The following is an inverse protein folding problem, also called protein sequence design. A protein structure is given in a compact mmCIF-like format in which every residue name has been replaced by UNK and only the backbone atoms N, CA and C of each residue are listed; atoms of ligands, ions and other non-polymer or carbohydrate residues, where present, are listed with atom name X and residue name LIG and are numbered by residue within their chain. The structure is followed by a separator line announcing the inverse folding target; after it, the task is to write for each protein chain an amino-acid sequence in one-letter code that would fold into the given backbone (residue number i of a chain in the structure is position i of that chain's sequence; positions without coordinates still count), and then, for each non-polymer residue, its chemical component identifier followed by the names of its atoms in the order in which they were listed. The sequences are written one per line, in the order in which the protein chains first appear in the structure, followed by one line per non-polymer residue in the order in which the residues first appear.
data_IF_345316347250
#
_entry.id   IF_345316347250
#
_cell.length_a   1.000
_cell.length_b   1.000
_cell.length_c   1.000
_cell.angle_alpha   90.00
_cell.angle_beta   90.00
_cell.angle_gamma   90.00
#
_symmetry.space_group_name_H-M   'P 1'
#
loop_
_entity.id
_entity.type
_entity.pdbx_description
1 polymer ?
#
# COMPACT_ATOMS: atom_id res chain seq x y z
N UNK A 1 34.63 -10.30 3.82
CA UNK A 1 32.86 -9.80 3.52
C UNK A 1 32.25 -10.66 4.40
N UNK A 2 31.68 -9.67 5.35
CA UNK A 2 30.16 -10.22 6.29
C UNK A 2 28.96 -9.88 5.28
N UNK A 3 28.12 -10.75 5.05
CA UNK A 3 26.84 -10.60 4.54
C UNK A 3 26.11 -9.93 5.52
N UNK A 4 25.20 -8.89 5.45
CA UNK A 4 24.30 -8.38 6.18
C UNK A 4 22.86 -8.80 5.93
N UNK A 5 22.27 -9.71 6.34
CA UNK A 5 20.91 -10.11 6.29
C UNK A 5 20.10 -9.03 6.70
N UNK A 6 19.27 -8.60 6.45
CA UNK A 6 18.48 -7.20 6.32
C UNK A 6 17.33 -7.87 7.14
N UNK A 7 17.09 -8.64 8.13
CA UNK A 7 16.46 -9.42 8.88
C UNK A 7 16.52 -8.73 10.62
N UNK A 8 17.90 -8.58 10.38
CA UNK A 8 18.06 -7.77 12.01
C UNK A 8 17.68 -6.48 12.82
N UNK A 9 16.48 -7.16 13.11
CA UNK A 9 15.48 -6.07 13.80
C UNK A 9 16.08 -5.21 14.55
N UNK A 10 17.36 -4.16 14.55
CA UNK A 10 18.35 -3.65 15.21
C UNK A 10 17.32 -2.06 15.22
N UNK A 11 16.79 -1.74 14.87
CA UNK A 11 16.44 -0.47 14.83
C UNK A 11 14.93 -0.74 16.24
N UNK A 12 15.28 -1.11 16.99
CA UNK A 12 14.32 -1.39 18.22
C UNK A 12 15.24 -0.92 19.09
N UNK A 13 16.10 0.17 19.49
CA UNK A 13 16.56 0.47 20.51
C UNK A 13 16.59 1.99 21.01
N UNK A 14 15.98 2.51 19.82
CA UNK A 14 16.03 4.21 20.01
C UNK A 14 14.56 5.06 20.14
N UNK A 15 13.70 4.27 20.71
CA UNK A 15 12.37 5.15 20.74
C UNK A 15 11.25 4.86 21.70
N UNK A 16 11.73 5.71 23.16
CA UNK A 16 11.02 5.45 23.88
C UNK A 16 10.01 5.65 24.20
N UNK A 17 8.78 5.67 22.88
CA UNK A 17 7.43 5.75 23.04
C UNK A 17 6.68 4.48 22.15
N UNK A 18 6.91 3.61 22.11
CA UNK A 18 6.50 2.57 21.46
C UNK A 18 4.70 2.08 22.02
N UNK A 19 4.16 3.26 21.68
CA UNK A 19 2.60 2.48 21.66
C UNK A 19 2.59 1.12 21.14
N UNK A 20 2.19 0.39 21.82
CA UNK A 20 2.22 -0.98 21.20
C UNK A 20 1.03 -1.23 20.06
N UNK A 21 2.18 -1.85 19.02
CA UNK A 21 1.73 -1.56 17.76
C UNK A 21 0.37 -2.81 17.86
N UNK A 22 -0.94 -2.44 17.73
CA UNK A 22 -2.28 -3.08 17.50
C UNK A 22 -2.31 -4.18 16.82
N UNK A 23 -2.37 -5.48 17.32
CA UNK A 23 -2.32 -6.70 16.20
C UNK A 23 -3.54 -6.73 15.89
N UNK A 24 -3.68 -6.68 14.35
CA UNK A 24 -4.83 -7.08 13.46
C UNK A 24 -5.36 -8.21 14.13
N UNK A 25 -6.89 -8.40 13.76
CA UNK A 25 -7.04 -9.70 14.14
C UNK A 25 -7.39 -9.93 12.18
N UNK A 26 -7.60 -11.72 11.76
CA UNK A 26 -7.60 -12.06 10.35
C UNK A 26 -8.48 -10.92 9.51
N UNK A 27 -9.37 -11.00 10.06
CA UNK A 27 -10.75 -10.45 9.15
C UNK A 27 -10.28 -9.22 9.03
N UNK A 28 -9.36 -8.41 9.52
CA UNK A 28 -8.78 -6.83 9.45
C UNK A 28 -7.77 -7.05 8.29
N UNK A 29 -6.68 -8.33 8.25
CA UNK A 29 -5.97 -8.57 7.33
C UNK A 29 -6.80 -8.75 5.85
N UNK A 30 -7.89 -9.85 6.01
CA UNK A 30 -8.63 -10.35 4.65
C UNK A 30 -9.30 -8.75 4.41
N UNK A 31 -9.44 -8.11 4.52
CA UNK A 31 -10.46 -6.55 4.61
C UNK A 31 -8.96 -5.77 3.96
N UNK A 32 -7.82 -5.76 4.21
CA UNK A 32 -6.85 -4.86 4.06
C UNK A 32 -6.37 -5.38 2.17
N UNK A 33 -6.41 -6.31 2.40
CA UNK A 33 -5.75 -7.41 1.26
C UNK A 33 -6.93 -7.70 0.05
N UNK A 34 -8.48 -7.36 0.46
CA UNK A 34 -9.54 -7.18 -0.64
C UNK A 34 -9.49 -5.33 -0.69
N UNK A 35 -8.90 -4.88 -0.48
CA UNK A 35 -8.37 -3.20 -0.60
C UNK A 35 -7.80 -2.86 -1.28
N UNK A 36 -6.62 -3.27 -1.15
CA UNK A 36 -5.44 -3.63 -2.37
C UNK A 36 -5.57 -3.97 -3.29
N UNK A 37 -6.06 -5.05 -3.33
CA UNK A 37 -6.50 -5.98 -4.65
C UNK A 37 -7.38 -5.15 -5.49
N UNK A 38 -8.45 -4.81 -4.96
CA UNK A 38 -9.43 -4.00 -5.80
C UNK A 38 -8.69 -2.06 -6.17
N UNK A 39 -7.94 -2.03 -5.52
CA UNK A 39 -6.89 -0.49 -6.30
C UNK A 39 -6.15 -0.96 -7.20
N UNK A 40 -5.29 -2.33 -7.16
CA UNK A 40 -4.46 -2.97 -8.18
C UNK A 40 -5.09 -3.25 -9.17
N UNK A 41 -6.08 -3.93 -9.20
CA UNK A 41 -6.92 -3.91 -10.28
C UNK A 41 -7.55 -2.76 -11.13
N UNK A 42 -7.80 -1.89 -10.66
CA UNK A 42 -8.32 -0.58 -10.70
C UNK A 42 -7.64 0.12 -11.90
N UNK A 43 -6.11 0.17 -11.03
CA UNK A 43 -4.55 0.83 -11.53
C UNK A 43 -3.94 -0.06 -12.76
N UNK A 44 -4.56 -1.41 -12.90
CA UNK A 44 -3.83 -2.20 -13.95
C UNK A 44 -4.91 -1.74 -15.40
N UNK A 45 -6.54 -2.05 -15.22
CA UNK A 45 -7.47 -1.38 -16.06
C UNK A 45 -6.57 -0.10 -16.74
N UNK A 46 -6.42 1.35 -15.92
CA UNK A 46 -6.17 2.35 -16.04
C UNK A 46 -4.64 2.37 -16.97
N UNK A 47 -3.90 1.53 -16.54
CA UNK A 47 -2.47 1.22 -17.50
C UNK A 47 -2.79 0.62 -18.92
N UNK A 48 -3.74 -0.53 -18.81
CA UNK A 48 -3.99 -0.74 -20.23
C UNK A 48 -4.73 0.11 -21.19
N UNK A 49 -5.46 0.82 -20.52
CA UNK A 49 -6.23 2.01 -21.26
C UNK A 49 -5.09 3.02 -22.16
N UNK A 50 -3.97 3.28 -21.15
CA UNK A 50 -2.79 4.33 -20.95
C UNK A 50 -2.38 3.48 -22.65
N UNK A 51 -1.84 2.03 -22.40
CA UNK A 51 -0.98 1.36 -23.45
C UNK A 51 -1.85 1.52 -25.01
N UNK A 52 -2.85 1.22 -24.88
CA UNK A 52 -4.02 1.22 -25.79
C UNK A 52 -4.34 2.44 -26.57
N UNK A 53 -4.39 3.62 -25.81
CA UNK A 53 -4.93 4.96 -26.67
C UNK A 53 -3.23 5.56 -26.88
N UNK A 54 -1.65 4.71 -26.69
CA UNK A 54 -0.70 5.84 -26.60
C UNK A 54 -0.67 6.85 -26.16
N UNK A 55 -0.98 7.03 -25.49
CA UNK A 55 -0.74 8.73 -25.13
C UNK A 55 -1.95 8.74 -23.45
N UNK A 56 -0.74 8.53 -22.75
CA UNK A 56 -0.63 9.13 -21.02
C UNK A 56 -1.19 10.42 -21.09
N UNK A 57 -2.85 10.01 -20.83
CA UNK A 57 -3.90 11.60 -20.28
C UNK A 57 -3.63 11.67 -19.26
N UNK A 58 -2.97 13.24 -18.61
CA UNK A 58 -2.69 13.52 -17.11
C UNK A 58 -3.92 12.86 -16.68
N UNK A 59 -5.32 12.84 -17.02
CA UNK A 59 -6.39 12.50 -16.08
C UNK A 59 -6.49 11.14 -15.82
N UNK A 60 -5.74 10.18 -16.80
CA UNK A 60 -5.38 8.29 -16.01
C UNK A 60 -3.94 8.86 -15.06
N UNK A 61 -2.96 9.68 -15.22
CA UNK A 61 -2.38 9.47 -13.81
C UNK A 61 -2.93 10.15 -12.20
N UNK A 62 -3.69 10.85 -12.93
CA UNK A 62 -4.31 11.93 -11.51
C UNK A 62 -5.41 10.24 -11.10
N UNK A 63 -6.20 10.05 -11.56
CA UNK A 63 -6.74 8.62 -11.45
C UNK A 63 -6.35 7.23 -10.71
N UNK A 64 -5.03 7.26 -11.14
CA UNK A 64 -3.67 6.15 -10.37
C UNK A 64 -3.41 7.12 -8.96
N UNK A 65 -3.08 8.15 -8.97
CA UNK A 65 -2.44 8.71 -7.93
C UNK A 65 -3.72 8.67 -6.58
N UNK A 66 -4.90 9.22 -7.40
CA UNK A 66 -6.34 9.37 -6.42
C UNK A 66 -6.77 7.93 -5.92
N UNK A 67 -6.30 6.92 -6.85
CA UNK A 67 -6.71 5.50 -6.04
C UNK A 67 -5.68 4.95 -5.04
N UNK A 68 -4.18 5.43 -5.60
CA UNK A 68 -3.27 4.95 -4.87
C UNK A 68 -3.24 5.78 -2.88
N UNK A 69 -3.62 6.70 -3.18
CA UNK A 69 -4.62 8.09 -2.08
C UNK A 69 -5.48 6.81 -1.40
N UNK A 70 -6.78 6.91 -2.16
CA UNK A 70 -7.94 6.31 -1.65
C UNK A 70 -7.56 4.97 -0.71
N UNK A 71 -6.52 3.89 -1.41
CA UNK A 71 -6.44 2.74 -0.95
C UNK A 71 -5.66 3.00 0.72
N UNK A 72 -4.67 3.88 0.37
CA UNK A 72 -3.29 4.26 1.58
C UNK A 72 -4.35 4.65 2.82
N UNK A 73 -5.26 5.48 2.60
CA UNK A 73 -6.25 6.11 3.61
C UNK A 73 -7.07 4.82 4.06
N UNK A 74 -7.47 3.97 3.22
CA UNK A 74 -8.62 3.41 3.70
C UNK A 74 -7.73 1.79 4.69
N UNK A 75 -6.71 1.42 4.63
CA UNK A 75 -6.12 0.71 4.92
C UNK A 75 -5.13 1.23 6.58
N UNK A 76 -5.21 2.89 6.23
CA UNK A 76 -5.12 3.38 7.77
C UNK A 76 -6.10 3.31 8.67
N UNK A 77 -7.30 3.54 7.96
CA UNK A 77 -8.76 3.36 8.74
C UNK A 77 -9.15 2.14 9.13
N UNK A 78 -8.87 1.30 8.68
CA UNK A 78 -8.48 -0.38 8.85
C UNK A 78 -7.80 -0.87 10.07
N UNK A 79 -6.38 0.06 10.29
CA UNK A 79 -5.39 -0.20 11.21
C UNK A 79 -5.31 0.40 12.13
N UNK A 80 -6.00 1.63 12.40
CA UNK A 80 -6.43 2.52 13.71
C UNK A 80 -6.99 1.55 14.49
#
# INVERSE_FOLDING_TARGET
MAEFNSTDDKRAENSGARSKYRELTQHEKDLIDAVKKSGDCFIGEMRELIMEKSQASREFSLAITHMEDAVMRAVRGITQ
#
